data_IF_002381983618
#
_entry.id   IF_002381983618
#
_cell.length_a   1.000
_cell.length_b   1.000
_cell.length_c   1.000
_cell.angle_alpha   90.00
_cell.angle_beta   90.00
_cell.angle_gamma   90.00
#
_symmetry.space_group_name_H-M   'P 1'
#
loop_
_entity.id
_entity.type
_entity.pdbx_description
1 polymer ?
#
# COMPACT_ATOMS: atom_id res chain seq x y z
N UNK A 1 3.63 -11.17 13.05
CA UNK A 1 3.25 -9.98 14.01
C UNK A 1 2.34 -9.39 13.22
N UNK A 2 0.94 -9.29 12.88
CA UNK A 2 0.01 -8.45 12.45
C UNK A 2 -0.56 -7.49 13.54
N UNK A 3 -0.38 -6.15 13.51
CA UNK A 3 -0.50 -4.95 14.40
C UNK A 3 -1.96 -4.97 14.55
N UNK A 4 -2.70 -5.44 15.68
CA UNK A 4 -3.97 -5.92 16.03
C UNK A 4 -4.83 -4.41 15.80
N UNK A 5 -4.16 -3.46 15.57
CA UNK A 5 -5.19 -2.30 14.84
C UNK A 5 -5.34 -1.87 13.75
N UNK A 6 -4.39 -2.51 12.62
CA UNK A 6 -5.04 -2.77 11.59
C UNK A 6 -6.08 -4.08 11.32
N UNK A 7 -7.52 -3.47 10.48
CA UNK A 7 -8.77 -4.48 10.49
C UNK A 7 -8.98 -3.95 9.05
N UNK A 8 -9.12 -5.05 8.04
CA UNK A 8 -9.17 -4.99 6.59
C UNK A 8 -10.52 -5.83 6.96
N UNK A 9 -11.44 -4.75 6.30
CA UNK A 9 -13.23 -4.58 6.28
C UNK A 9 -13.40 -5.45 4.87
N UNK A 10 -12.69 -4.98 3.68
CA UNK A 10 -13.24 -5.86 2.32
C UNK A 10 -11.78 -5.91 1.70
N UNK A 11 -11.71 -7.03 1.51
CA UNK A 11 -10.60 -6.82 0.24
C UNK A 11 -11.73 -7.06 -1.12
N UNK A 12 -11.81 -5.84 -2.06
CA UNK A 12 -12.47 -5.65 -3.33
C UNK A 12 -12.07 -6.89 -4.05
N UNK A 13 -13.12 -7.60 -4.86
CA UNK A 13 -13.08 -8.40 -6.47
C UNK A 13 -11.76 -7.46 -7.08
N UNK A 14 -11.09 -7.93 -8.38
CA UNK A 14 -10.49 -7.97 -9.40
C UNK A 14 -11.73 -7.55 -10.03
N UNK A 15 -12.12 -6.01 -10.20
CA UNK A 15 -13.06 -5.57 -11.32
C UNK A 15 -12.19 -4.69 -12.59
N UNK A 16 -13.21 -5.40 -13.93
CA UNK A 16 -12.44 -5.12 -15.13
C UNK A 16 -12.23 -3.48 -15.47
N UNK A 17 -12.78 -2.88 -14.02
CA UNK A 17 -12.37 -1.20 -14.23
C UNK A 17 -11.32 -1.14 -13.17
N UNK A 18 -10.58 -2.06 -12.46
CA UNK A 18 -9.37 -1.69 -11.83
C UNK A 18 -9.76 -0.63 -10.42
N UNK A 19 -10.84 -1.26 -9.53
CA UNK A 19 -11.46 -0.40 -7.86
C UNK A 19 -10.09 -0.55 -7.31
N UNK A 20 -10.77 -0.15 -6.12
CA UNK A 20 -9.66 -0.34 -4.81
C UNK A 20 -9.16 -1.55 -4.77
N UNK A 21 -8.12 -1.94 -3.92
CA UNK A 21 -7.58 -3.54 -4.03
C UNK A 21 -8.26 -3.84 -2.23
N UNK A 22 -8.29 -2.89 -1.75
CA UNK A 22 -8.94 -3.01 -0.01
C UNK A 22 -9.42 -1.78 0.44
N UNK A 23 -10.68 -1.92 1.85
CA UNK A 23 -10.69 -1.10 2.26
C UNK A 23 -10.76 -1.98 4.03
N UNK A 24 -10.22 -0.90 4.83
CA UNK A 24 -10.17 -1.02 6.06
C UNK A 24 -10.20 0.16 7.01
N UNK A 25 -9.56 -0.15 8.18
CA UNK A 25 -9.68 0.80 8.98
C UNK A 25 -8.29 0.31 10.59
N UNK A 26 -7.88 1.51 10.83
CA UNK A 26 -6.68 1.64 11.79
C UNK A 26 -7.53 2.26 12.92
N UNK A 27 -7.06 1.38 13.75
CA UNK A 27 -7.69 1.64 15.47
C UNK A 27 -6.64 2.96 15.97
N UNK A 28 -7.18 3.84 16.57
CA UNK A 28 -6.37 5.17 17.38
C UNK A 28 -7.04 5.28 18.34
N UNK A 29 -6.66 5.41 19.98
CA UNK A 29 -7.20 5.84 20.87
C UNK A 29 -7.04 4.18 22.02
N UNK A 30 -7.80 4.11 23.15
CA UNK A 30 -8.01 3.08 24.12
C UNK A 30 -8.58 2.15 23.38
N UNK A 31 -8.59 1.23 23.82
CA UNK A 31 -9.90 -0.04 24.05
C UNK A 31 -11.16 0.49 23.80
N UNK A 32 -10.86 0.75 24.91
CA UNK A 32 -13.10 1.82 25.61
C UNK A 32 -13.43 2.72 24.74
N UNK A 33 -12.40 3.82 24.44
CA UNK A 33 -12.74 4.29 23.36
C UNK A 33 -12.17 4.19 22.04
N UNK A 34 -12.60 4.00 21.05
CA UNK A 34 -11.39 3.62 19.97
C UNK A 34 -11.91 4.92 18.83
N UNK A 35 -10.98 5.43 18.44
CA UNK A 35 -11.19 6.28 16.69
C UNK A 35 -10.65 4.80 15.70
N UNK A 36 -11.97 4.79 14.61
CA UNK A 36 -11.37 4.59 13.55
C UNK A 36 -10.68 5.11 12.59
N UNK A 37 -9.34 5.63 11.99
CA UNK A 37 -9.04 5.67 10.91
C UNK A 37 -9.40 5.19 9.64
N UNK A 38 -10.37 5.63 8.75
CA UNK A 38 -10.43 4.37 7.70
C UNK A 38 -9.59 4.23 6.62
N UNK A 39 -9.32 3.47 5.81
CA UNK A 39 -8.46 3.81 4.58
C UNK A 39 -8.93 3.29 3.57
N UNK A 40 -8.75 4.00 2.21
CA UNK A 40 -8.76 2.69 0.78
C UNK A 40 -7.26 2.09 0.81
N UNK A 41 -6.91 1.13 0.08
CA UNK A 41 -5.82 0.59 -0.49
C UNK A 41 -5.98 0.23 -1.77
N UNK A 42 -4.56 0.32 -2.64
CA UNK A 42 -4.32 0.53 -4.10
C UNK A 42 -2.86 -0.17 -4.03
N UNK A 43 -2.50 -1.46 -4.42
CA UNK A 43 -1.67 -2.16 -4.81
C UNK A 43 -1.41 -2.08 -6.06
N UNK A 44 0.35 -2.06 -6.42
CA UNK A 44 0.52 -1.54 -7.46
C UNK A 44 2.16 -2.97 -7.82
N UNK A 45 2.31 -4.19 -8.54
CA UNK A 45 2.59 -5.11 -8.70
C UNK A 45 3.43 -4.84 -9.95
N UNK A 46 4.49 -3.59 -9.44
CA UNK A 46 5.33 -3.34 -11.01
C UNK A 46 6.66 -3.24 -10.77
N UNK A 47 7.08 -3.66 -11.91
CA UNK A 47 8.75 -4.11 -12.18
C UNK A 47 9.76 -3.20 -11.30
N UNK A 48 10.37 -3.52 -10.15
CA UNK A 48 11.64 -2.63 -9.73
C UNK A 48 12.81 -2.37 -10.67
N UNK A 49 13.22 -1.23 -9.76
CA UNK A 49 14.70 -1.10 -10.80
C UNK A 49 15.48 -2.08 -10.41
N UNK A 50 16.67 -3.02 -11.61
CA UNK A 50 17.51 -3.43 -11.95
C UNK A 50 18.35 -3.12 -13.13
N UNK A 51 19.63 -3.73 -12.78
CA UNK A 51 20.81 -3.68 -13.79
C UNK A 51 20.47 -3.53 -15.39
N UNK A 52 19.56 -4.39 -15.54
CA UNK A 52 19.32 -4.23 -17.29
C UNK A 52 17.72 -3.47 -17.48
N UNK A 53 17.04 -2.71 -16.48
CA UNK A 53 15.95 -2.46 -16.89
C UNK A 53 15.74 -1.06 -15.64
N UNK A 54 14.82 0.42 -16.28
CA UNK A 54 14.54 0.89 -15.16
C UNK A 54 13.14 0.75 -14.57
N UNK A 55 13.26 1.16 -13.36
CA UNK A 55 12.17 1.03 -12.83
C UNK A 55 10.92 1.11 -13.96
N UNK A 56 9.79 0.83 -13.56
CA UNK A 56 8.02 0.65 -13.89
C UNK A 56 7.94 1.68 -12.55
N UNK A 57 7.78 3.32 -12.41
CA UNK A 57 7.32 3.77 -11.52
C UNK A 57 6.08 3.89 -11.59
N UNK A 58 5.06 4.15 -10.04
CA UNK A 58 3.92 4.49 -10.07
C UNK A 58 3.61 6.09 -10.16
N UNK A 59 2.90 6.33 -10.86
CA UNK A 59 2.47 7.89 -11.36
C UNK A 59 1.75 8.84 -11.10
N UNK A 60 1.63 10.09 -11.20
CA UNK A 60 0.61 10.97 -10.98
C UNK A 60 -0.74 10.29 -11.25
N UNK A 61 -0.91 9.69 -12.49
CA UNK A 61 -2.54 8.67 -13.00
C UNK A 61 -3.24 7.80 -11.79
N UNK A 62 -2.08 7.12 -11.24
CA UNK A 62 -2.28 5.70 -10.29
C UNK A 62 -2.54 6.58 -8.95
N UNK A 63 -2.00 7.74 -8.61
CA UNK A 63 -1.67 8.44 -7.11
C UNK A 63 -2.97 9.46 -7.35
N UNK A 64 -3.27 10.24 -8.38
CA UNK A 64 -4.93 10.74 -8.66
C UNK A 64 -6.12 10.08 -8.44
N UNK A 65 -5.71 8.52 -9.32
CA UNK A 65 -6.95 7.91 -8.65
C UNK A 65 -7.39 7.28 -7.16
N UNK A 66 -6.03 6.84 -6.87
CA UNK A 66 -6.04 6.85 -5.47
C UNK A 66 -6.72 7.90 -4.25
N UNK A 67 -6.52 9.18 -4.83
CA UNK A 67 -6.58 10.40 -4.19
C UNK A 67 -8.20 10.54 -4.36
N UNK A 68 -9.04 10.35 -6.03
CA UNK A 68 -10.37 10.32 -6.02
C UNK A 68 -11.19 9.18 -5.35
N UNK A 69 -10.71 8.30 -4.94
CA UNK A 69 -11.10 7.45 -4.31
C UNK A 69 -11.17 7.70 -2.76
N UNK A 70 -10.36 8.24 -2.34
CA UNK A 70 -10.59 8.80 -0.57
C UNK A 70 -11.80 9.25 -0.26
N UNK A 71 -12.26 8.79 0.70
CA UNK A 71 -13.66 9.88 1.00
C UNK A 71 -13.12 10.73 2.23
N UNK A 72 -14.34 11.40 2.43
CA UNK A 72 -14.16 12.07 3.79
C UNK A 72 -13.21 11.80 4.96
N UNK A 73 -12.08 11.94 5.59
CA UNK A 73 -11.71 11.81 6.59
C UNK A 73 -10.92 9.85 6.56
N UNK A 74 -11.07 9.58 5.45
CA UNK A 74 -10.23 8.87 5.01
C UNK A 74 -8.37 8.94 4.64
N UNK A 75 -7.72 7.84 4.43
CA UNK A 75 -6.70 8.65 4.26
C UNK A 75 -6.19 7.22 2.61
N UNK A 76 -5.30 7.45 2.70
CA UNK A 76 -4.79 6.17 0.97
C UNK A 76 -3.71 5.53 1.43
N UNK A 77 -3.35 3.91 1.35
CA UNK A 77 -2.33 3.40 1.24
C UNK A 77 -2.09 2.82 -0.14
N UNK A 78 -0.86 3.34 -0.48
CA UNK A 78 -0.68 2.90 -2.01
C UNK A 78 0.67 1.96 -2.00
N UNK A 79 0.43 0.84 -2.15
CA UNK A 79 1.40 -0.50 -2.07
C UNK A 79 2.38 -0.59 -3.23
N UNK A 80 3.41 -0.97 -3.43
CA UNK A 80 3.85 -0.89 -4.71
C UNK A 80 5.39 -1.92 -4.83
N UNK A 81 5.51 -3.01 -5.26
CA UNK A 81 7.07 -3.40 -5.60
C UNK A 81 8.12 -2.41 -6.25
N UNK A 82 7.40 -1.43 -6.77
CA UNK A 82 8.64 -0.30 -7.47
C UNK A 82 8.74 0.53 -6.66
N UNK A 83 8.84 1.72 -7.56
CA UNK A 83 8.61 3.04 -6.62
C UNK A 83 7.64 4.42 -7.10
N UNK A 84 7.91 5.06 -6.31
CA UNK A 84 6.99 6.20 -7.05
C UNK A 84 7.71 7.20 -7.90
N UNK A 85 7.41 7.68 -8.49
CA UNK A 85 7.54 8.82 -9.28
C UNK A 85 7.79 9.80 -8.55
N UNK A 86 8.80 10.98 -9.03
CA UNK A 86 9.45 11.88 -8.17
C UNK A 86 8.23 12.94 -8.28
N UNK A 87 7.91 13.22 -9.09
CA UNK A 87 6.83 14.19 -9.37
C UNK A 87 5.34 13.86 -8.73
N UNK A 88 5.20 12.92 -8.86
CA UNK A 88 3.67 11.69 -8.16
C UNK A 88 4.03 12.10 -6.61
N UNK A 89 5.71 11.76 -6.22
CA UNK A 89 5.47 12.16 -4.30
C UNK A 89 5.10 13.51 -4.03
N UNK A 90 6.20 14.23 -4.80
CA UNK A 90 6.26 16.04 -4.58
C UNK A 90 4.97 16.44 -4.57
N UNK A 91 3.72 16.27 -5.69
CA UNK A 91 2.49 16.24 -5.23
C UNK A 91 1.56 15.85 -4.47
N UNK A 92 1.71 14.69 -3.78
CA UNK A 92 1.41 14.35 -2.66
C UNK A 92 1.44 15.27 -1.41
N UNK A 93 3.09 15.45 -1.50
CA UNK A 93 3.58 16.10 -0.04
C UNK A 93 3.25 17.46 -0.33
N UNK A 94 3.63 18.02 -1.26
CA UNK A 94 3.09 19.60 -1.38
C UNK A 94 1.44 20.00 -0.98
N UNK A 95 0.37 18.80 -1.33
CA UNK A 95 -0.54 19.03 -1.35
C UNK A 95 -1.22 18.37 -0.01
N UNK A 96 -0.21 18.20 0.61
CA UNK A 96 -0.63 17.24 1.94
C UNK A 96 -2.31 16.52 1.25
N UNK A 97 -1.74 15.30 0.41
CA UNK A 97 -3.22 14.54 0.50
C UNK A 97 -2.53 13.10 1.64
N UNK A 98 -3.30 12.65 2.36
CA UNK A 98 -3.20 11.70 3.27
C UNK A 98 -3.02 10.71 3.22
N UNK A 99 -1.81 10.19 2.43
CA UNK A 99 -1.29 8.96 1.51
C UNK A 99 0.21 8.31 2.08
N UNK A 100 -0.14 7.02 2.36
CA UNK A 100 1.30 6.31 3.05
C UNK A 100 1.63 5.51 1.42
N UNK A 101 2.78 5.32 1.48
CA UNK A 101 3.26 4.98 0.44
C UNK A 101 4.31 3.79 0.98
N UNK A 102 4.23 2.34 0.55
CA UNK A 102 4.67 1.69 0.98
C UNK A 102 5.63 0.73 -0.74
N UNK A 103 6.77 1.06 -0.44
CA UNK A 103 7.71 0.90 -1.67
C UNK A 103 8.07 -0.49 -1.85
N UNK A 104 8.61 -0.55 -2.89
CA UNK A 104 9.39 -2.35 -3.00
C UNK A 104 10.56 -2.50 -1.53
N UNK A 105 11.46 -1.40 -1.19
CA UNK A 105 12.06 -1.10 0.06
C UNK A 105 11.73 -1.79 1.16
N UNK A 106 10.76 -1.00 1.27
CA UNK A 106 9.73 -0.89 2.60
C UNK A 106 8.83 -2.52 2.72
N UNK A 107 8.92 -2.93 1.70
CA UNK A 107 8.36 -4.76 1.64
C UNK A 107 9.26 -5.50 1.84
N UNK A 108 10.64 -5.14 1.35
CA UNK A 108 11.69 -6.28 1.80
C UNK A 108 12.12 -6.17 2.88
N UNK A 109 11.83 -5.08 3.26
CA UNK A 109 12.52 -4.91 4.77
C UNK A 109 11.68 -5.48 6.01
N UNK A 110 10.00 -5.04 5.77
CA UNK A 110 9.35 -5.56 6.21
C UNK A 110 9.04 -7.51 6.48
N UNK A 111 9.42 -7.90 5.01
CA UNK A 111 9.73 -9.47 5.17
C UNK A 111 10.85 -9.72 5.72
N UNK A 112 11.85 -8.98 5.59
CA UNK A 112 13.14 -9.61 6.37
C UNK A 112 13.16 -9.28 7.56
N UNK A 113 12.51 -8.67 7.97
CA UNK A 113 12.04 -8.49 9.21
C UNK A 113 10.80 -9.62 10.59
N UNK A 114 10.00 -10.01 8.96
CA UNK A 114 9.34 -11.06 9.27
C UNK A 114 9.60 -12.19 9.32
N UNK A 115 11.59 -12.33 9.25
CA UNK A 115 11.76 -13.91 8.81
C UNK A 115 11.87 -14.25 7.25
N UNK A 116 11.54 -13.43 6.56
CA UNK A 116 11.21 -14.42 5.20
C UNK A 116 12.26 -13.26 4.24
N UNK A 117 13.77 -13.76 4.79
CA UNK A 117 14.85 -12.73 4.07
C UNK A 117 15.47 -14.02 2.96
N UNK A 118 14.34 -14.94 2.37
CA UNK A 118 15.28 -15.99 1.50
C UNK A 118 14.36 -16.12 0.39
N UNK A 119 14.69 -16.86 -0.33
CA UNK A 119 13.81 -16.49 -2.09
C UNK A 119 12.54 -17.97 -1.56
N UNK A 120 13.44 -18.80 -0.77
CA UNK A 120 12.83 -20.03 -0.36
C UNK A 120 11.64 -19.62 0.41
N UNK A 121 12.18 -18.94 1.72
CA UNK A 121 11.03 -18.71 2.66
C UNK A 121 9.56 -17.60 2.14
N UNK A 122 10.36 -16.74 1.23
CA UNK A 122 9.28 -15.68 0.19
C UNK A 122 8.35 -16.84 -0.52
N UNK A 123 8.57 -17.86 -1.06
CA UNK A 123 7.70 -18.55 -1.65
C UNK A 123 6.79 -19.51 -1.11
N UNK A 124 7.58 -20.09 0.15
CA UNK A 124 6.24 -20.80 1.11
C UNK A 124 5.79 -20.14 1.70
N UNK A 125 5.66 -18.75 1.99
CA UNK A 125 4.89 -17.51 2.43
C UNK A 125 3.62 -17.50 1.13
N UNK A 126 3.92 -17.26 0.08
CA UNK A 126 3.36 -16.61 -1.04
C UNK A 126 2.82 -18.22 -1.50
N UNK A 127 2.97 -19.09 -0.95
CA UNK A 127 2.31 -20.48 -1.54
C UNK A 127 1.13 -20.81 -0.44
N UNK A 128 1.11 -20.32 0.46
CA UNK A 128 -0.09 -20.41 1.53
C UNK A 128 -1.33 -19.16 1.27
N UNK A 129 -1.43 -18.83 -0.38
CA UNK A 129 -2.74 -17.91 -0.16
C UNK A 129 -2.89 -18.51 -1.63
#
# INVERSE_FOLDING_TARGET
MTDRRVLIDEVTRASVDGGRDAIGRYVLGLSEDPVYAEFALEAKCYRPRSTEAAANTVGVREVARLISRIRHRQFGVLVTTSVIARQAYEEVRNDRHPIVFVCGRDIAEILIHAGYSTLERVNEFLSEW
#
